data_IF_614512487599
#
_entry.id   IF_614512487599
#
_cell.length_a   1.000
_cell.length_b   1.000
_cell.length_c   1.000
_cell.angle_alpha   90.00
_cell.angle_beta   90.00
_cell.angle_gamma   90.00
#
_symmetry.space_group_name_H-M   'P 1'
#
loop_
_entity.id
_entity.type
_entity.pdbx_description
1 polymer ?
#
# COMPACT_ATOMS: atom_id res chain seq x y z
N UNK A 1 -8.11 -14.51 11.71
CA UNK A 1 -7.68 -13.31 11.51
C UNK A 1 -6.61 -12.67 11.28
N UNK A 2 -6.75 -12.15 10.11
CA UNK A 2 -4.78 -11.83 9.56
C UNK A 2 -4.67 -10.22 10.36
N UNK A 3 -3.85 -10.01 11.33
CA UNK A 3 -4.14 -8.94 11.58
C UNK A 3 -3.82 -7.43 10.75
N UNK A 4 -4.22 -6.41 10.47
CA UNK A 4 -4.05 -5.39 8.84
C UNK A 4 -3.05 -4.59 10.19
N UNK A 5 -2.37 -3.59 9.00
CA UNK A 5 -1.65 -2.23 9.42
C UNK A 5 -2.06 -0.99 8.95
N UNK A 6 -2.32 0.28 8.73
CA UNK A 6 -2.67 0.78 7.92
C UNK A 6 -1.51 2.21 7.79
N UNK A 7 -1.54 2.90 6.78
CA UNK A 7 -1.00 3.94 7.09
C UNK A 7 -1.74 5.30 6.83
N UNK A 8 -2.13 5.95 7.70
CA UNK A 8 -3.70 7.02 7.78
C UNK A 8 -2.50 8.43 8.64
N UNK A 9 -3.27 9.83 7.59
CA UNK A 9 -2.92 11.21 7.88
C UNK A 9 -3.37 11.08 9.92
N UNK A 10 -2.45 11.93 10.18
CA UNK A 10 -3.25 12.11 11.66
C UNK A 10 -4.27 13.22 11.53
N UNK A 11 -4.35 13.99 10.69
CA UNK A 11 -5.55 14.87 10.42
C UNK A 11 -6.77 13.87 9.53
N UNK A 12 -6.59 12.77 9.55
CA UNK A 12 -7.99 11.83 8.73
C UNK A 12 -8.12 12.56 7.22
N UNK A 13 -7.30 13.50 6.82
CA UNK A 13 -7.40 13.54 5.10
C UNK A 13 -6.82 12.37 4.74
N UNK A 14 -7.80 12.32 3.70
CA UNK A 14 -7.23 10.84 2.80
C UNK A 14 -6.28 11.26 1.69
N UNK A 15 -5.25 10.15 1.10
CA UNK A 15 -4.12 10.17 0.87
C UNK A 15 -4.66 9.75 -0.36
N UNK A 16 -4.27 10.91 -1.82
CA UNK A 16 -4.68 10.73 -3.20
C UNK A 16 -3.87 9.67 -3.83
N UNK A 17 -5.01 8.62 -4.96
CA UNK A 17 -3.67 7.80 -5.45
C UNK A 17 -2.17 8.29 -5.88
N UNK A 18 -2.68 9.70 -6.67
CA UNK A 18 -1.64 10.33 -7.05
C UNK A 18 0.04 10.34 -5.98
N UNK A 19 -0.37 10.98 -4.81
CA UNK A 19 0.11 11.16 -3.48
C UNK A 19 0.87 9.45 -3.02
N UNK A 20 -0.28 8.73 -3.02
CA UNK A 20 0.62 7.44 -2.78
C UNK A 20 1.58 6.57 -4.32
N UNK A 21 0.94 6.81 -5.40
CA UNK A 21 1.97 6.61 -6.68
C UNK A 21 3.31 7.41 -6.19
N UNK A 22 3.14 8.27 -5.91
CA UNK A 22 4.81 9.36 -5.93
C UNK A 22 5.70 9.12 -4.76
N UNK A 23 5.03 8.54 -3.54
CA UNK A 23 4.92 7.68 -2.62
C UNK A 23 5.91 6.35 -2.69
N UNK A 24 5.29 5.49 -3.35
CA UNK A 24 5.74 4.18 -3.89
C UNK A 24 6.99 4.50 -4.73
N UNK A 25 6.85 5.32 -5.78
CA UNK A 25 7.94 5.29 -6.94
C UNK A 25 9.24 5.89 -5.81
N UNK A 26 8.88 6.81 -5.07
CA UNK A 26 10.63 7.52 -4.26
C UNK A 26 11.06 6.83 -2.98
N UNK A 27 9.88 5.16 -2.89
CA UNK A 27 10.47 4.36 -1.84
C UNK A 27 11.18 3.09 -2.49
N UNK A 28 12.35 3.03 -2.09
CA UNK A 28 12.99 1.64 -2.14
C UNK A 28 12.51 0.31 -1.61
N UNK A 29 13.01 -1.11 -2.34
CA UNK A 29 11.86 -1.61 -1.69
C UNK A 29 10.61 -1.77 -1.96
N UNK A 30 9.82 -0.59 -2.79
CA UNK A 30 8.40 -0.67 -2.65
C UNK A 30 8.18 -0.30 -4.28
N UNK A 31 7.34 -0.77 -5.06
CA UNK A 31 6.77 -0.53 -6.39
C UNK A 31 5.40 -0.59 -6.14
N UNK A 32 4.76 -0.19 -7.41
CA UNK A 32 3.50 -0.24 -8.23
C UNK A 32 3.46 -1.54 -8.45
N UNK A 33 2.24 -2.31 -8.34
CA UNK A 33 2.17 -3.95 -8.49
C UNK A 33 1.84 -3.74 -10.51
N UNK A 34 2.21 -4.12 -11.24
CA UNK A 34 2.16 -4.44 -12.93
C UNK A 34 0.67 -4.80 -12.63
N UNK A 35 -0.56 -3.95 -12.40
CA UNK A 35 -2.07 -3.71 -12.37
C UNK A 35 -1.79 -3.48 -13.78
N UNK A 36 -1.74 -5.06 -14.59
CA UNK A 36 -2.05 -5.10 -15.88
C UNK A 36 -3.48 -4.20 -15.98
N UNK A 37 -4.02 -2.67 -16.50
CA UNK A 37 -5.20 -2.42 -16.36
C UNK A 37 -6.44 -3.03 -16.78
N UNK A 38 -7.03 -3.92 -16.42
CA UNK A 38 -8.17 -4.75 -17.04
C UNK A 38 -8.92 -3.65 -17.28
N UNK A 39 -9.15 -3.52 -18.57
CA UNK A 39 -9.95 -1.98 -19.04
C UNK A 39 -10.97 -2.94 -20.06
N UNK A 40 -12.06 -3.37 -19.15
CA UNK A 40 -12.90 -4.04 -19.89
C UNK A 40 -13.37 -3.13 -20.43
N UNK A 41 -13.61 -3.17 -21.86
CA UNK A 41 -14.87 -2.72 -22.68
C UNK A 41 -16.16 -3.20 -22.47
N UNK A 42 -17.21 -2.63 -22.32
CA UNK A 42 -18.05 -2.90 -21.96
C UNK A 42 -18.87 -2.72 -23.87
N UNK A 43 -18.52 -4.30 -24.63
CA UNK A 43 -18.95 -4.10 -25.97
C UNK A 43 -20.37 -3.82 -26.22
N UNK A 44 -21.67 -3.34 -24.95
CA UNK A 44 -22.87 -2.85 -25.46
C UNK A 44 -22.62 -1.36 -25.55
N UNK A 45 -22.16 -0.20 -24.49
CA UNK A 45 -22.69 0.72 -23.78
C UNK A 45 -20.72 1.52 -24.08
N UNK A 46 -20.00 0.86 -24.55
CA UNK A 46 -18.13 1.06 -24.99
C UNK A 46 -17.73 1.97 -23.75
N UNK A 47 -18.80 1.75 -22.85
CA UNK A 47 -17.98 2.90 -21.06
C UNK A 47 -16.54 1.72 -20.61
N UNK A 48 -15.32 2.10 -20.78
CA UNK A 48 -14.60 1.57 -20.62
C UNK A 48 -14.30 1.35 -18.63
N UNK A 49 -14.76 -0.16 -18.81
CA UNK A 49 -14.82 -0.51 -16.97
C UNK A 49 -13.51 -0.72 -16.75
N UNK A 50 -12.62 0.63 -15.79
CA UNK A 50 -11.34 -0.24 -15.40
C UNK A 50 -11.73 -0.56 -13.86
N UNK A 51 -10.82 -1.92 -14.18
CA UNK A 51 -11.34 -2.24 -11.93
C UNK A 51 -10.54 -1.07 -11.65
N UNK A 52 -10.93 -0.51 -10.38
CA UNK A 52 -10.42 0.52 -9.83
C UNK A 52 -9.46 -0.03 -8.63
N UNK A 53 -9.94 -1.58 -8.52
CA UNK A 53 -9.26 -2.39 -7.22
C UNK A 53 -8.12 -2.92 -7.79
N UNK A 54 -7.84 -2.54 -8.79
CA UNK A 54 -6.11 -2.77 -8.37
C UNK A 54 -4.73 -1.63 -9.05
N UNK A 55 -5.89 -0.64 -8.99
CA UNK A 55 -5.01 1.00 -9.15
C UNK A 55 -4.67 0.94 -7.77
N UNK A 56 -3.14 1.20 -7.39
CA UNK A 56 -2.67 1.89 -6.24
C UNK A 56 -2.14 0.62 -5.32
N UNK A 57 -2.50 -0.79 -5.63
CA UNK A 57 -1.50 -2.13 -5.52
C UNK A 57 -0.17 -2.05 -5.42
N UNK A 58 0.54 -1.67 -4.53
CA UNK A 58 2.02 -1.97 -4.22
C UNK A 58 2.65 -3.37 -3.81
N UNK A 59 4.09 -3.89 -5.00
CA UNK A 59 4.52 -4.80 -4.29
C UNK A 59 5.69 -4.46 -3.25
N UNK A 60 5.94 -5.24 -2.29
CA UNK A 60 7.24 -5.39 -1.09
C UNK A 60 8.01 -5.96 -1.96
N UNK A 61 9.15 -5.81 -2.01
CA UNK A 61 10.66 -6.88 -2.28
C UNK A 61 10.75 -7.41 -1.13
N UNK A 62 10.60 -8.49 -1.22
CA UNK A 62 11.15 -9.81 0.00
C UNK A 62 12.65 -9.78 -0.13
N UNK A 63 13.89 -9.49 0.61
CA UNK A 63 14.84 -9.34 0.31
C UNK A 63 15.41 -11.36 0.64
N UNK A 64 14.75 -11.52 1.39
CA UNK A 64 15.06 -13.51 1.76
C UNK A 64 14.79 -14.21 0.10
N UNK A 65 13.68 -13.93 -0.50
CA UNK A 65 13.64 -14.39 -1.56
C UNK A 65 13.56 -14.40 -2.90
N UNK A 66 14.01 -12.68 -2.39
CA UNK A 66 14.39 -11.91 -3.83
C UNK A 66 13.30 -11.97 -4.97
N UNK A 67 11.60 -11.94 -4.58
CA UNK A 67 10.79 -11.82 -5.14
C UNK A 67 10.06 -10.42 -4.62
N UNK A 68 9.10 -9.48 -5.84
CA UNK A 68 8.27 -9.23 -5.22
C UNK A 68 6.99 -9.80 -5.67
N UNK A 69 5.88 -9.22 -4.05
CA UNK A 69 5.19 -10.01 -3.92
C UNK A 69 3.79 -8.70 -3.43
N UNK A 70 2.77 -8.87 -3.83
CA UNK A 70 1.63 -7.66 -3.72
C UNK A 70 1.56 -7.73 -1.89
N UNK A 71 1.97 -6.18 -1.27
CA UNK A 71 1.78 -6.17 -0.09
C UNK A 71 0.81 -4.96 0.45
N UNK A 72 0.89 -4.01 0.26
CA UNK A 72 0.11 -2.83 0.06
C UNK A 72 -1.01 -2.41 -0.92
N UNK A 73 -2.23 -2.02 -0.59
CA UNK A 73 -3.48 -1.92 -1.15
C UNK A 73 -3.94 -0.56 -0.88
N UNK A 74 -3.61 0.27 -2.10
CA UNK A 74 -4.81 1.76 -1.58
C UNK A 74 -6.00 1.43 -2.12
N UNK A 75 -6.72 2.09 -1.26
CA UNK A 75 -8.29 2.01 -1.35
C UNK A 75 -9.06 3.28 -0.62
N UNK A 76 -9.95 4.24 -0.99
CA UNK A 76 -10.41 5.26 -0.70
C UNK A 76 -9.75 5.96 0.51
N UNK A 77 -8.34 6.86 0.14
CA UNK A 77 -7.59 7.46 0.38
C UNK A 77 -6.73 7.08 1.88
N UNK A 78 -7.02 5.45 1.91
CA UNK A 78 -5.82 4.73 2.98
C UNK A 78 -4.96 3.59 2.75
N UNK A 79 -4.04 3.41 2.90
CA UNK A 79 -3.00 1.80 2.60
C UNK A 79 -3.62 1.41 3.52
N UNK A 80 -3.89 -0.04 3.13
CA UNK A 80 -4.25 -1.24 4.38
C UNK A 80 -3.09 -2.24 3.82
N UNK A 81 -2.22 -3.40 5.22
CA UNK A 81 -1.50 -3.96 4.31
C UNK A 81 -1.47 -5.15 6.04
N UNK A 82 -1.40 -6.17 5.17
CA UNK A 82 -1.37 -8.10 6.66
C UNK A 82 -0.01 -7.42 7.23
N UNK A 83 0.16 -7.36 8.29
CA UNK A 83 0.99 -7.71 9.48
C UNK A 83 1.95 -9.36 8.57
N UNK A 84 2.98 -8.55 8.42
CA UNK A 84 4.15 -10.20 8.39
C UNK A 84 4.40 -10.95 9.93
N UNK A 85 4.77 -12.10 9.82
CA UNK A 85 5.09 -12.38 11.44
C UNK A 85 5.89 -11.96 11.83
N UNK A 86 6.91 -11.01 11.73
CA UNK A 86 8.31 -10.40 12.02
C UNK A 86 7.54 -9.02 12.30
N UNK A 87 6.81 -8.21 11.99
CA UNK A 87 5.96 -6.71 12.34
C UNK A 87 6.33 -6.56 13.65
N UNK A 88 6.46 -6.84 14.42
CA UNK A 88 6.50 -6.02 15.55
C UNK A 88 7.74 -6.32 16.30
N UNK A 89 8.99 -6.63 15.43
CA UNK A 89 10.05 -7.03 15.26
C UNK A 89 11.02 -5.77 15.00
N UNK A 90 11.71 -5.38 15.85
CA UNK A 90 12.84 -3.92 15.45
C UNK A 90 13.35 -3.95 14.05
N UNK A 91 13.40 -5.48 13.54
CA UNK A 91 14.25 -5.31 12.21
C UNK A 91 13.10 -6.05 11.09
N UNK A 92 12.00 -5.52 11.27
CA UNK A 92 11.15 -5.78 10.22
C UNK A 92 11.09 -4.98 8.72
N UNK A 93 11.41 -5.89 7.95
CA UNK A 93 11.62 -4.92 6.70
C UNK A 93 10.20 -4.31 6.03
N UNK A 94 9.29 -5.29 6.38
CA UNK A 94 7.68 -4.64 5.77
C UNK A 94 7.51 -3.17 6.61
N UNK A 95 8.10 -3.36 8.09
CA UNK A 95 7.52 -2.04 9.03
C UNK A 95 8.88 -0.85 8.36
N UNK A 96 10.00 -1.46 8.27
CA UNK A 96 11.26 -0.33 7.70
C UNK A 96 10.41 0.16 6.43
N UNK A 97 9.89 -0.20 5.63
CA UNK A 97 9.03 0.54 4.28
C UNK A 97 7.88 1.06 4.84
N UNK A 98 7.45 0.91 5.40
CA UNK A 98 5.73 1.45 5.83
C UNK A 98 6.44 3.08 6.53
N UNK A 99 7.47 2.91 7.31
CA UNK A 99 7.77 4.10 7.61
C UNK A 99 8.36 5.01 6.64
N UNK A 100 8.98 4.60 5.60
CA UNK A 100 9.82 5.30 4.74
C UNK A 100 8.57 6.45 4.32
N UNK A 101 7.29 5.42 3.75
CA UNK A 101 6.18 6.03 3.05
C UNK A 101 5.18 6.82 3.84
N UNK A 102 5.09 6.68 5.13
CA UNK A 102 4.39 6.87 6.56
C UNK A 102 5.31 8.61 6.46
N UNK A 103 6.31 8.73 6.28
CA UNK A 103 7.16 9.73 6.54
C UNK A 103 6.74 10.68 5.07
N UNK A 104 6.54 10.10 4.26
CA UNK A 104 6.66 10.60 2.69
C UNK A 104 5.28 11.24 2.63
N UNK A 105 4.23 10.77 3.22
CA UNK A 105 3.16 10.75 2.95
C UNK A 105 2.56 12.02 3.98
N UNK A 106 3.46 12.52 4.78
CA UNK A 106 3.23 13.36 6.49
C UNK A 106 1.83 11.91 7.38
N UNK A 107 2.78 10.85 7.28
CA UNK A 107 1.20 10.25 7.89
C UNK A 107 1.81 9.33 8.92
N UNK A 108 1.19 8.23 9.14
CA UNK A 108 1.58 7.65 10.34
C UNK A 108 1.37 6.15 9.67
N UNK A 109 1.61 4.86 10.80
CA UNK A 109 1.48 3.63 10.93
C UNK A 109 0.66 3.10 11.59
N UNK A 110 -0.35 2.55 11.82
CA UNK A 110 -1.48 2.17 12.48
C UNK A 110 -1.95 0.61 12.91
N UNK A 111 -1.82 -0.06 13.48
CA UNK A 111 -2.33 -1.08 13.68
C UNK A 111 -4.40 -1.21 13.75
N UNK A 112 -4.46 -2.18 13.48
CA UNK A 112 -5.85 -2.64 13.58
C UNK A 112 -6.88 -1.97 15.41
N UNK A 113 -6.04 -2.27 15.84
CA UNK A 113 -6.62 -1.70 17.50
C UNK A 113 -6.14 -0.08 17.66
N UNK A 114 -5.19 0.71 16.59
CA UNK A 114 -5.42 1.79 16.84
C UNK A 114 -4.25 2.39 17.31
N UNK A 115 -3.02 0.94 17.92
CA UNK A 115 -2.20 1.24 18.36
C UNK A 115 -1.04 1.91 17.33
N UNK A 116 -0.03 2.96 17.16
CA UNK A 116 1.01 3.09 16.53
C UNK A 116 2.16 2.61 16.55
N UNK A 117 2.84 2.83 15.57
CA UNK A 117 4.15 1.96 15.29
C UNK A 117 5.03 2.89 15.06
N UNK A 118 5.65 3.10 15.60
CA UNK A 118 7.21 4.35 15.25
C UNK A 118 8.15 4.02 14.36
#
# INVERSE_FOLDING_TARGET
>A
MAYEIHIRRTNDQPISLEEWVKAVDNSENVRLGDAVSIVVTNSTTSEQISNPQLQGVAELYDVGSQVWFPAFRWFEGRITTRASRDFDTFHSHQRSVMRALASQLGAQIVGDEGESYE
#
